data_IF_536230282838
#
_entry.id   IF_536230282838
#
_cell.length_a   1.000
_cell.length_b   1.000
_cell.length_c   1.000
_cell.angle_alpha   90.00
_cell.angle_beta   90.00
_cell.angle_gamma   90.00
#
_symmetry.space_group_name_H-M   'P 1'
#
loop_
_entity.id
_entity.type
_entity.pdbx_description
1 polymer ?
#
# COMPACT_ATOMS: atom_id res chain seq x y z
N UNK A 1 4.79 -6.16 27.51
CA UNK A 1 4.25 -5.59 26.06
C UNK A 1 5.14 -4.20 26.18
N UNK A 2 5.67 -4.27 24.88
CA UNK A 2 6.50 -2.59 24.26
C UNK A 2 5.53 -1.95 24.22
N UNK A 3 5.92 -0.54 23.94
CA UNK A 3 5.05 0.83 24.58
C UNK A 3 4.01 0.68 23.52
N UNK A 4 4.62 0.68 22.24
CA UNK A 4 3.30 0.86 20.92
C UNK A 4 2.33 -0.16 20.77
N UNK A 5 2.45 -1.14 21.30
CA UNK A 5 1.56 -2.07 21.41
C UNK A 5 0.11 -2.19 22.00
N UNK A 6 0.05 -1.49 22.78
CA UNK A 6 -1.09 -0.76 23.46
C UNK A 6 -1.96 0.06 22.96
N UNK A 7 -1.14 1.26 22.12
CA UNK A 7 -2.00 2.32 21.39
C UNK A 7 -2.67 1.95 20.66
N UNK A 8 -1.77 0.77 19.35
CA UNK A 8 -2.14 -0.14 18.49
C UNK A 8 -3.58 -1.11 19.11
N UNK A 9 -3.54 -1.88 19.74
CA UNK A 9 -4.21 -2.40 20.43
C UNK A 9 -6.11 -1.41 20.72
N UNK A 10 -5.50 -0.18 21.42
CA UNK A 10 -6.88 0.38 21.55
C UNK A 10 -7.18 1.01 20.03
N UNK A 11 -6.54 1.94 19.21
CA UNK A 11 -6.58 2.15 18.70
C UNK A 11 -7.81 1.17 16.89
N UNK A 12 -7.09 -0.31 17.29
CA UNK A 12 -8.04 -0.99 16.75
C UNK A 12 -9.39 -1.67 17.28
N UNK A 13 -9.49 -1.69 18.35
CA UNK A 13 -10.79 -1.97 19.11
C UNK A 13 -11.91 -0.55 19.17
N UNK A 14 -11.35 0.80 18.66
CA UNK A 14 -11.94 1.68 18.44
C UNK A 14 -12.47 2.17 17.08
N UNK A 15 -11.47 1.83 16.29
CA UNK A 15 -11.17 2.48 15.12
C UNK A 15 -11.35 1.32 13.91
N UNK A 16 -11.03 0.28 14.21
CA UNK A 16 -10.69 -1.07 13.11
C UNK A 16 -11.44 -2.20 13.43
N UNK A 17 -12.07 -1.71 14.38
CA UNK A 17 -12.70 -3.48 15.08
C UNK A 17 -13.89 -4.04 14.60
N UNK A 18 -14.71 -3.19 13.72
CA UNK A 18 -15.80 -3.84 13.45
C UNK A 18 -15.68 -4.20 11.68
N UNK A 19 -14.57 -3.70 11.27
CA UNK A 19 -14.06 -3.97 10.01
C UNK A 19 -12.94 -4.93 9.91
N UNK A 20 -12.63 -5.21 11.02
CA UNK A 20 -11.53 -6.26 11.53
C UNK A 20 -12.38 -7.59 11.55
N UNK A 21 -13.41 -7.36 12.13
CA UNK A 21 -14.57 -8.59 12.32
C UNK A 21 -15.02 -8.93 11.20
N UNK A 22 -15.54 -8.11 10.26
CA UNK A 22 -16.37 -8.76 9.02
C UNK A 22 -15.24 -9.60 7.93
N UNK A 23 -13.75 -9.04 8.56
CA UNK A 23 -12.66 -10.07 7.47
C UNK A 23 -11.79 -11.16 8.56
N UNK A 24 -12.40 -11.22 9.29
CA UNK A 24 -11.93 -12.59 10.34
C UNK A 24 -10.38 -11.81 10.61
N UNK A 25 -9.83 -10.91 11.01
CA UNK A 25 -8.74 -9.86 11.13
C UNK A 25 -8.56 -10.13 12.36
N UNK A 26 -7.79 -10.71 13.61
CA UNK A 26 -7.46 -10.54 14.96
C UNK A 26 -6.40 -9.37 15.05
N UNK A 27 -6.16 -8.57 16.47
CA UNK A 27 -5.38 -7.40 16.62
C UNK A 27 -4.07 -8.42 16.88
N UNK A 28 -4.55 -9.30 17.08
CA UNK A 28 -3.22 -10.22 17.25
C UNK A 28 -1.96 -10.68 16.18
N UNK A 29 -3.11 -10.63 15.22
CA UNK A 29 -2.51 -10.28 13.80
C UNK A 29 -1.37 -9.73 13.28
N UNK A 30 -2.55 -8.40 13.53
CA UNK A 30 -1.69 -6.97 13.60
C UNK A 30 -0.58 -6.81 13.71
N UNK A 31 -0.68 -7.04 14.78
CA UNK A 31 0.43 -6.80 16.20
C UNK A 31 1.62 -7.78 15.29
N UNK A 32 1.51 -9.28 15.08
CA UNK A 32 2.21 -9.85 14.19
C UNK A 32 3.19 -9.44 13.30
N UNK A 33 2.39 -9.02 12.29
CA UNK A 33 3.10 -8.01 11.13
C UNK A 33 4.00 -6.87 11.80
N UNK A 34 3.50 -5.90 12.77
CA UNK A 34 4.13 -4.55 13.40
C UNK A 34 5.46 -5.18 13.73
N UNK A 35 5.36 -6.44 14.22
CA UNK A 35 6.20 -6.71 15.10
C UNK A 35 7.93 -7.48 13.89
N UNK A 36 6.87 -8.16 12.65
CA UNK A 36 7.94 -8.64 12.30
C UNK A 36 8.65 -8.24 11.33
N UNK A 37 8.25 -6.73 11.46
CA UNK A 37 8.54 -5.77 10.66
C UNK A 37 9.64 -4.56 11.95
N UNK A 38 9.93 -5.01 13.14
CA UNK A 38 10.65 -4.30 13.82
C UNK A 38 12.15 -4.41 14.05
N UNK A 39 12.70 -2.97 13.81
CA UNK A 39 14.22 -2.53 13.91
C UNK A 39 14.44 -3.55 15.45
N UNK A 40 15.80 -3.75 15.93
CA UNK A 40 16.27 -3.81 17.22
C UNK A 40 16.05 -2.85 18.14
N UNK A 41 16.10 -1.78 17.47
CA UNK A 41 16.28 -0.68 18.84
C UNK A 41 14.05 -0.21 19.77
N UNK A 42 13.15 -0.80 18.43
CA UNK A 42 11.77 -0.56 18.63
C UNK A 42 11.73 0.96 18.02
N UNK A 43 10.59 1.04 18.21
CA UNK A 43 9.94 2.75 17.61
C UNK A 43 10.03 3.20 18.40
N UNK A 44 10.12 4.47 17.77
CA UNK A 44 10.16 6.73 18.60
C UNK A 44 8.29 6.09 19.01
N UNK A 45 8.33 7.11 19.72
CA UNK A 45 6.94 7.93 19.79
C UNK A 45 5.99 7.98 18.53
N UNK A 46 6.67 8.68 17.60
CA UNK A 46 6.47 9.36 16.50
C UNK A 46 6.30 8.20 15.42
N UNK A 47 6.81 6.99 15.41
CA UNK A 47 6.67 6.16 14.63
C UNK A 47 5.48 5.01 15.28
N UNK A 48 5.32 5.14 16.63
CA UNK A 48 4.42 4.38 17.20
C UNK A 48 3.03 4.77 16.89
N UNK A 49 2.67 6.58 17.01
CA UNK A 49 1.58 7.00 16.53
C UNK A 49 1.25 7.04 15.16
N UNK A 50 2.26 7.15 13.80
CA UNK A 50 2.13 6.49 12.50
C UNK A 50 1.19 5.18 12.19
N UNK A 51 1.88 4.66 13.14
CA UNK A 51 1.38 2.67 13.04
C UNK A 51 0.25 2.63 13.59
N UNK A 52 -0.39 3.91 14.95
CA UNK A 52 -1.50 3.44 15.17
C UNK A 52 -2.32 4.41 14.12
N UNK A 53 -2.20 5.18 13.58
CA UNK A 53 -2.94 5.97 12.57
C UNK A 53 -3.18 5.08 11.13
N UNK A 54 -2.29 4.35 11.02
CA UNK A 54 -2.27 3.36 9.92
C UNK A 54 -3.29 2.03 10.09
N UNK A 55 -4.07 2.30 11.22
CA UNK A 55 -4.63 0.58 11.86
C UNK A 55 -5.26 -0.19 11.06
N UNK A 56 -6.11 0.59 10.28
CA UNK A 56 -7.08 -0.09 9.12
C UNK A 56 -6.31 -0.15 7.77
N UNK A 57 -5.22 0.38 7.39
CA UNK A 57 -4.44 -0.24 6.11
C UNK A 57 -3.99 -1.41 6.80
N UNK A 58 -3.27 -1.33 8.62
CA UNK A 58 -2.93 -2.98 8.70
C UNK A 58 -3.80 -3.93 8.84
N UNK A 59 -5.39 -3.70 9.19
CA UNK A 59 -6.45 -4.46 9.14
C UNK A 59 -6.60 -5.37 7.70
N UNK A 60 -6.30 -4.63 6.84
CA UNK A 60 -6.66 -4.77 5.36
C UNK A 60 -5.57 -5.64 4.39
N UNK A 61 -4.36 -5.03 5.04
CA UNK A 61 -2.97 -6.19 4.53
C UNK A 61 -2.90 -7.41 5.53
N UNK A 62 -3.64 -7.51 6.55
CA UNK A 62 -3.03 -8.57 7.54
C UNK A 62 -4.47 -9.53 6.98
N UNK A 63 -5.78 -8.56 6.55
CA UNK A 63 -6.72 -9.98 6.20
C UNK A 63 -5.74 -10.14 4.80
N UNK A 64 -5.32 -9.25 3.51
CA UNK A 64 -5.04 -10.16 2.51
C UNK A 64 -4.28 -10.89 2.93
N UNK A 65 -3.03 -10.42 3.59
CA UNK A 65 -2.39 -12.25 3.69
C UNK A 65 -2.55 -13.54 4.59
N UNK A 66 -4.09 -13.09 5.27
CA UNK A 66 -4.64 -14.68 5.74
C UNK A 66 -5.40 -14.89 4.70
N UNK A 67 -5.31 -14.52 3.41
CA UNK A 67 -6.24 -15.39 2.07
C UNK A 67 -7.68 -14.66 2.00
N UNK A 68 -8.00 -13.55 3.47
CA UNK A 68 -9.26 -13.10 3.41
C UNK A 68 -9.92 -12.68 2.22
N UNK A 69 -10.47 -13.33 1.12
CA UNK A 69 -11.41 -12.55 0.08
C UNK A 69 -12.05 -11.55 0.16
N UNK A 70 -12.32 -10.81 1.60
CA UNK A 70 -12.74 -9.66 1.10
C UNK A 70 -12.38 -8.13 1.30
N UNK A 71 -10.30 -8.81 2.29
CA UNK A 71 -9.64 -7.55 2.38
C UNK A 71 -8.99 -7.21 0.81
N UNK A 72 -8.95 -8.29 0.33
CA UNK A 72 -8.53 -8.02 -1.33
C UNK A 72 -9.42 -7.22 -2.44
N UNK A 73 -10.72 -7.60 -2.07
CA UNK A 73 -11.85 -7.10 -2.40
C UNK A 73 -11.65 -5.31 -1.87
N UNK A 74 -11.52 -5.05 -0.51
CA UNK A 74 -11.65 -3.54 -0.05
C UNK A 74 -10.04 -2.90 -0.81
N UNK A 75 -9.09 -3.60 -0.32
CA UNK A 75 -7.89 -3.18 -1.15
C UNK A 75 -7.93 -2.25 -2.29
N UNK A 76 -8.23 -3.39 -3.33
CA UNK A 76 -8.81 -2.55 -4.36
C UNK A 76 -9.37 -1.95 -5.07
N UNK A 77 -10.68 -2.07 -4.16
CA UNK A 77 -11.95 -0.71 -4.33
C UNK A 77 -11.14 0.20 -3.46
N UNK A 78 -10.37 0.33 -2.53
CA UNK A 78 -9.96 1.59 -1.89
C UNK A 78 -8.60 2.08 -2.58
N UNK A 79 -7.61 1.62 -3.38
CA UNK A 79 -6.69 2.03 -3.77
C UNK A 79 -6.80 2.31 -5.58
N UNK A 80 -7.29 1.24 -6.14
CA UNK A 80 -7.06 1.27 -7.51
C UNK A 80 -7.72 2.37 -8.59
N UNK A 81 -8.60 3.44 -8.14
CA UNK A 81 -8.58 4.48 -8.46
C UNK A 81 -7.56 5.55 -8.34
N UNK A 82 -7.38 5.46 -7.31
CA UNK A 82 -6.05 6.56 -7.02
C UNK A 82 -4.81 5.99 -7.65
N UNK A 83 -4.62 4.64 -7.66
CA UNK A 83 -3.09 4.81 -8.30
C UNK A 83 -3.40 4.21 -10.32
N UNK A 84 -4.85 4.18 -10.66
CA UNK A 84 -4.81 5.24 -12.17
C UNK A 84 -4.58 6.04 -12.12
N UNK A 85 -4.92 6.96 -11.55
CA UNK A 85 -5.05 8.59 -11.50
C UNK A 85 -3.61 8.79 -11.63
N UNK A 86 -2.75 8.35 -10.50
CA UNK A 86 -1.44 8.50 -10.20
C UNK A 86 -0.77 7.99 -11.70
N UNK A 87 -1.11 6.80 -11.77
CA UNK A 87 -0.30 5.93 -13.14
C UNK A 87 -0.65 6.70 -14.47
N UNK A 88 -1.92 7.55 -14.52
CA UNK A 88 -2.45 8.39 -15.44
C UNK A 88 -1.21 9.85 -15.95
N UNK A 89 -0.97 10.49 -14.85
CA UNK A 89 -0.14 11.25 -14.40
C UNK A 89 1.25 11.27 -14.81
N UNK A 90 1.94 10.41 -14.04
CA UNK A 90 3.06 9.64 -14.27
C UNK A 90 3.44 9.53 -16.06
N UNK A 91 2.30 8.38 -16.46
CA UNK A 91 2.89 8.04 -17.77
C UNK A 91 1.33 7.68 -18.60
N UNK A 92 1.11 8.51 -19.43
CA UNK A 92 -0.24 8.55 -20.14
C UNK A 92 -0.29 7.89 -21.32
N UNK A 93 -0.50 6.52 -20.55
CA UNK A 93 -0.60 5.34 -22.01
C UNK A 93 -1.88 4.97 -22.03
N UNK A 94 -2.42 4.36 -23.16
CA UNK A 94 -3.73 3.92 -23.40
C UNK A 94 -4.03 2.19 -22.76
N UNK A 95 -3.07 1.73 -22.12
CA UNK A 95 -3.23 0.47 -21.04
C UNK A 95 -2.87 0.85 -19.69
N UNK A 96 -3.31 2.04 -18.99
CA UNK A 96 -3.34 1.67 -18.05
C UNK A 96 -4.25 1.30 -16.79
N UNK A 97 -5.45 0.92 -17.80
CA UNK A 97 -5.89 -0.03 -16.77
C UNK A 97 -5.91 -1.17 -16.95
N UNK A 98 -5.16 -1.87 -17.94
CA UNK A 98 -4.18 -3.29 -18.06
C UNK A 98 -3.05 -3.46 -17.11
N UNK A 99 -2.31 -2.49 -16.76
CA UNK A 99 -1.18 -2.13 -15.63
C UNK A 99 -1.68 -2.05 -14.67
N UNK A 100 -2.76 -1.67 -14.29
CA UNK A 100 -3.52 -1.64 -12.43
C UNK A 100 -3.75 -3.47 -12.37
N UNK A 101 -4.41 -3.92 -13.33
CA UNK A 101 -5.07 -5.09 -13.33
C UNK A 101 -4.24 -6.48 -12.96
N UNK A 102 -2.47 -5.94 -13.82
CA UNK A 102 -1.43 -7.03 -13.84
C UNK A 102 -0.96 -6.62 -12.46
N UNK A 103 -0.77 -5.70 -12.01
CA UNK A 103 -0.12 -5.28 -10.51
C UNK A 103 -0.73 -5.80 -10.10
N UNK A 104 -1.89 -5.67 -9.15
CA UNK A 104 -2.74 -6.56 -8.44
C UNK A 104 -2.98 -8.35 -8.85
N UNK A 105 -3.18 -8.52 -9.81
CA UNK A 105 -2.43 -10.03 -10.21
C UNK A 105 -0.89 -10.26 -9.41
N UNK A 106 -0.60 -9.77 -9.56
CA UNK A 106 0.99 -9.77 -9.24
C UNK A 106 1.34 -9.73 -7.92
N UNK A 107 1.04 -8.74 -7.13
CA UNK A 107 1.07 -8.19 -5.77
C UNK A 107 0.38 -9.57 -5.20
N UNK A 108 -0.92 -9.88 -5.57
CA UNK A 108 -1.91 -11.05 -4.80
C UNK A 108 -0.97 -12.63 -5.07
N UNK A 109 -0.07 -12.66 -6.48
CA UNK A 109 0.28 -13.93 -6.08
C UNK A 109 1.92 -14.12 -5.45
N UNK A 110 2.78 -13.08 -5.09
CA UNK A 110 3.44 -12.18 -4.05
C UNK A 110 3.18 -13.14 -2.96
N UNK A 111 2.00 -12.29 -2.88
CA UNK A 111 1.21 -12.56 -1.34
C UNK A 111 1.17 -13.87 -1.07
N UNK A 112 0.21 -14.08 -1.73
CA UNK A 112 0.29 -15.77 -1.64
C UNK A 112 1.74 -17.15 -1.32
N UNK A 113 2.25 -16.36 -2.50
CA UNK A 113 3.56 -17.34 -2.24
C UNK A 113 4.72 -17.27 -0.91
N UNK A 114 3.73 -16.13 -0.29
CA UNK A 114 4.81 -16.05 0.84
C UNK A 114 6.23 -14.90 0.53
N UNK A 115 6.29 -14.26 -0.86
CA UNK A 115 7.07 -13.34 -1.18
C UNK A 115 7.07 -12.00 -0.43
N UNK A 116 8.37 -11.21 -0.85
CA UNK A 116 8.08 -9.63 -0.26
C UNK A 116 6.76 -9.19 -0.86
N UNK A 117 5.59 -9.55 -1.07
CA UNK A 117 4.13 -9.06 -1.16
C UNK A 117 3.91 -7.46 -0.10
N UNK A 118 2.44 -8.23 0.38
CA UNK A 118 1.77 -7.52 1.36
C UNK A 118 2.85 -7.53 2.57
N UNK A 119 3.23 -8.81 2.90
CA UNK A 119 4.25 -8.77 4.14
C UNK A 119 5.09 -7.90 4.60
N UNK A 120 5.72 -7.59 3.08
CA UNK A 120 6.65 -6.35 3.01
C UNK A 120 6.31 -5.09 3.32
N UNK A 121 5.09 -5.13 3.60
CA UNK A 121 4.55 -3.48 3.75
C UNK A 121 4.62 -2.90 4.92
N UNK A 122 5.32 -1.76 5.07
CA UNK A 122 6.05 -0.92 6.85
C UNK A 122 4.81 -0.29 6.76
N UNK A 123 3.87 -0.25 8.13
CA UNK A 123 2.94 0.66 8.54
C UNK A 123 3.21 1.89 9.15
N UNK A 124 4.85 2.37 9.13
CA UNK A 124 5.60 3.61 8.83
C UNK A 124 4.77 4.43 7.98
N UNK A 125 4.70 3.91 6.93
CA UNK A 125 4.57 4.13 5.48
C UNK A 125 2.87 4.23 5.00
N UNK A 126 2.11 5.47 4.55
CA UNK A 126 1.36 5.51 3.93
C UNK A 126 0.58 3.90 2.83
N UNK A 127 0.16 3.17 3.05
CA UNK A 127 0.35 2.28 2.15
C UNK A 127 -0.42 2.90 0.24
N UNK A 128 -1.18 3.83 0.49
CA UNK A 128 -1.27 4.31 -0.96
C UNK A 128 -0.17 4.75 -1.57
N UNK A 129 0.70 5.42 -1.08
CA UNK A 129 1.83 5.62 -1.24
C UNK A 129 3.15 4.35 -1.56
N UNK A 130 2.88 3.85 -0.45
CA UNK A 130 3.99 2.13 -0.99
C UNK A 130 3.13 1.40 -2.15
N UNK A 131 2.11 1.47 -2.34
CA UNK A 131 1.55 0.55 -3.61
C UNK A 131 1.95 1.21 -4.76
N UNK A 132 1.80 2.68 -4.75
CA UNK A 132 2.03 3.57 -6.13
C UNK A 132 3.65 3.73 -6.11
N UNK A 133 4.37 3.29 -5.40
CA UNK A 133 5.67 3.00 -5.53
C UNK A 133 6.19 1.95 -5.93
N UNK A 134 5.37 0.44 -5.76
CA UNK A 134 5.92 -0.93 -6.15
C UNK A 134 5.04 -0.85 -7.98
N UNK A 135 3.84 0.02 -8.23
CA UNK A 135 3.25 -0.05 -9.10
C UNK A 135 4.20 0.66 -10.17
N UNK A 136 4.87 2.03 -9.97
CA UNK A 136 5.52 3.16 -10.64
C UNK A 136 7.16 1.46 -10.67
N UNK A 137 7.44 1.14 -9.94
CA UNK A 137 8.92 0.21 -9.92
C UNK A 137 8.79 -0.88 -10.79
N UNK A 138 7.26 -1.63 -10.91
CA UNK A 138 6.89 -2.82 -11.84
C UNK A 138 6.69 -1.90 -13.52
N UNK A 139 6.42 -0.67 -13.41
CA UNK A 139 6.23 -0.25 -14.95
C UNK A 139 7.43 0.41 -15.50
N UNK A 140 8.46 1.12 -14.40
CA UNK A 140 9.89 1.14 -15.34
C UNK A 140 10.25 0.01 -15.03
N UNK A 141 10.60 -1.41 -14.72
CA UNK A 141 11.32 -2.47 -14.83
C UNK A 141 10.81 -3.40 -16.02
N UNK A 142 9.50 -3.24 -16.26
CA UNK A 142 8.98 -3.93 -17.92
C UNK A 142 9.43 -2.87 -18.86
N UNK A 143 9.59 -1.46 -18.92
CA UNK A 143 10.27 -0.68 -19.52
C UNK A 143 11.81 -1.07 -20.39
N UNK A 144 12.27 -1.22 -19.00
CA UNK A 144 13.69 -1.05 -19.14
C UNK A 144 13.59 -2.63 -19.83
N UNK A 145 13.05 -3.55 -19.85
CA UNK A 145 13.54 -4.96 -20.15
C UNK A 145 12.60 -5.21 -21.55
N UNK A 146 12.08 -4.24 -22.23
CA UNK A 146 11.62 -4.03 -23.51
C UNK A 146 13.26 -4.02 -24.39
N UNK A 147 13.49 -4.22 -24.89
CA UNK A 147 14.61 -4.04 -25.94
C UNK A 147 14.12 -3.35 -27.28
N UNK A 148 14.93 -1.93 -27.50
CA UNK A 148 14.48 -0.47 -27.95
C UNK A 148 14.07 -1.30 -29.60
N UNK A 149 13.24 -1.79 -30.23
CA UNK A 149 12.90 -1.48 -31.38
C UNK A 149 11.35 -0.32 -31.85
N UNK A 150 12.29 0.29 -31.41
CA UNK A 150 11.14 1.73 -32.85
C UNK A 150 11.92 3.43 -31.90
N UNK A 151 13.07 3.52 -32.86
CA UNK A 151 12.92 5.04 -32.85
C UNK A 151 11.98 6.10 -32.71
N UNK A 152 11.51 7.02 -32.36
CA UNK A 152 11.40 8.32 -32.04
C UNK A 152 11.96 9.30 -31.19
N UNK A 153 12.52 10.45 -31.20
CA UNK A 153 13.00 11.42 -30.56
C UNK A 153 11.99 11.68 -29.29
N UNK A 154 11.98 11.53 -27.86
CA UNK A 154 11.16 11.52 -26.54
C UNK A 154 11.88 13.22 -26.33
N UNK A 155 11.38 14.31 -26.73
CA UNK A 155 11.44 15.48 -26.02
C UNK A 155 11.87 15.22 -24.54
N UNK A 156 13.13 15.92 -24.24
CA UNK A 156 13.56 16.14 -22.93
C UNK A 156 12.66 17.24 -22.63
N UNK A 157 11.66 16.97 -21.12
CA UNK A 157 11.51 17.52 -20.35
C UNK A 157 12.36 17.49 -19.23
N UNK A 158 12.45 18.23 -18.58
CA UNK A 158 13.56 18.70 -17.64
C UNK A 158 12.68 17.76 -16.37
N UNK A 159 13.70 17.06 -15.26
CA UNK A 159 13.88 17.37 -14.36
C UNK A 159 12.96 18.11 -13.17
N UNK A 160 11.88 18.27 -12.87
CA UNK A 160 10.78 18.92 -12.16
C UNK A 160 10.60 17.78 -11.11
N UNK A 161 10.95 18.61 -9.51
CA UNK A 161 10.80 17.85 -8.48
C UNK A 161 9.39 16.56 -7.94
N UNK A 162 9.87 15.65 -8.51
CA UNK A 162 8.98 14.28 -8.07
C UNK A 162 8.28 14.07 -6.91
N UNK A 163 9.14 14.68 -5.88
CA UNK A 163 9.24 14.24 -4.38
C UNK A 163 8.05 15.57 -3.97
N UNK A 164 8.14 16.63 -4.81
CA UNK A 164 7.31 17.49 -4.25
C UNK A 164 5.90 17.80 -4.65
N UNK A 165 5.79 17.02 -6.13
CA UNK A 165 4.17 17.12 -6.23
C UNK A 165 3.56 15.87 -5.91
N UNK A 166 4.10 14.71 -5.25
CA UNK A 166 3.62 13.85 -4.43
C UNK A 166 2.94 14.35 -3.20
N UNK A 167 3.49 15.50 -2.44
CA UNK A 167 3.01 15.81 -1.05
C UNK A 167 1.38 16.58 -1.17
N UNK A 168 1.81 17.10 -2.43
CA UNK A 168 0.00 17.78 -2.91
C UNK A 168 -0.92 16.90 -2.66
N UNK A 169 -1.25 15.68 -2.90
CA UNK A 169 -1.96 14.53 -2.81
C UNK A 169 -2.57 14.53 -1.37
N UNK A 170 -3.23 15.48 -0.99
CA UNK A 170 -3.78 15.77 0.58
C UNK A 170 -5.08 14.18 0.34
N UNK A 171 -4.70 13.55 1.42
CA UNK A 171 -5.83 12.07 1.52
C UNK A 171 -6.66 12.28 2.04
N UNK A 172 -7.54 12.85 1.64
CA UNK A 172 -9.25 12.32 2.44
C UNK A 172 -9.32 11.35 3.09
N UNK A 173 -9.18 10.37 4.10
CA UNK A 173 -10.10 9.23 4.55
C UNK A 173 -11.14 9.47 4.22
N UNK A 174 -11.70 8.77 3.44
CA UNK A 174 -12.65 8.48 3.01
C UNK A 174 -14.04 8.26 4.04
N UNK A 175 -14.29 8.56 5.36
CA UNK A 175 -14.92 9.28 6.29
C UNK A 175 -16.58 8.91 5.10
N UNK A 176 -17.09 7.99 4.71
CA UNK A 176 -18.17 8.00 4.41
C UNK A 176 -18.92 6.04 4.63
N UNK A 177 -19.58 5.41 4.86
CA UNK A 177 -21.09 6.21 4.77
C UNK A 177 -21.92 5.68 6.22
N UNK A 178 -22.64 6.20 7.24
CA UNK A 178 -23.34 5.84 8.32
C UNK A 178 -24.17 4.30 8.05
#
# INVERSE_FOLDING_TARGET
>A
MKRWETPLRRAFFSDAGRFAASMGVSVDACVAHVRALQPDAGFSVFEADTIRASVLDLVLVTGCVQHAPQAWSELRLQHSWRLREALNTWSPSRDGGLQIERFWSDLQAATDRGELGLHGWDPRRPLSRWLADLLFGQVQHARECVPACRTAPARALDTLDIVDEARTLRFPLIAAVQ
#
